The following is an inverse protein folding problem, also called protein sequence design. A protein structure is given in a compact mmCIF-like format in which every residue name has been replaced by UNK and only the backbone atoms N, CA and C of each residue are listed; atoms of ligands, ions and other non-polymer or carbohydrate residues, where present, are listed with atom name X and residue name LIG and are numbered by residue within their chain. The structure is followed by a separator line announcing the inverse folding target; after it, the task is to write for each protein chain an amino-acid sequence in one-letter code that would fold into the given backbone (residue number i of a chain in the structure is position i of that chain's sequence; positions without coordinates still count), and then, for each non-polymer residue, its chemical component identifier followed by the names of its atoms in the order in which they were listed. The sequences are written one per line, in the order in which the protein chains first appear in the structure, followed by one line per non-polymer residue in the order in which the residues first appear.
data_IF_242235475484
#
_entry.id   IF_242235475484
#
_cell.length_a   1.000
_cell.length_b   1.000
_cell.length_c   1.000
_cell.angle_alpha   90.00
_cell.angle_beta   90.00
_cell.angle_gamma   90.00
#
_symmetry.space_group_name_H-M   'P 1'
#
loop_
_entity.id
_entity.type
_entity.pdbx_description
1 polymer ?
#
# COMPACT_ATOMS: atom_id res chain seq x y z
N UNK A 1 -64.47 40.32 -21.15
CA UNK A 1 -63.98 39.46 -21.78
C UNK A 1 -64.08 40.29 -23.63
N UNK A 2 -63.24 40.79 -23.96
CA UNK A 2 -62.75 40.71 -25.77
C UNK A 2 -61.44 40.44 -26.11
N UNK A 3 -61.73 38.91 -26.63
CA UNK A 3 -60.82 38.14 -26.86
C UNK A 3 -60.22 39.26 -28.39
N UNK A 4 -59.30 39.46 -28.57
CA UNK A 4 -58.99 39.82 -30.11
C UNK A 4 -57.48 39.47 -30.58
N UNK A 5 -58.45 38.00 -31.60
CA UNK A 5 -57.11 36.91 -32.03
C UNK A 5 -56.63 37.68 -33.22
N UNK A 6 -55.58 38.34 -33.22
CA UNK A 6 -54.92 39.03 -34.63
C UNK A 6 -54.99 37.61 -35.50
N UNK A 7 -55.58 37.34 -36.68
CA UNK A 7 -54.84 36.58 -37.30
C UNK A 7 -53.73 36.96 -38.09
N UNK A 8 -52.24 36.65 -38.69
CA UNK A 8 -51.72 37.04 -39.68
C UNK A 8 -51.53 36.42 -40.68
N UNK A 9 -51.82 37.15 -41.76
CA UNK A 9 -51.65 36.46 -43.24
C UNK A 9 -50.68 36.56 -43.69
N UNK A 10 -49.63 35.59 -43.73
CA UNK A 10 -48.71 35.39 -44.31
C UNK A 10 -48.47 35.41 -45.70
N UNK A 11 -47.72 36.34 -46.49
CA UNK A 11 -47.76 36.10 -48.06
C UNK A 11 -46.80 35.60 -48.24
N UNK A 12 -47.07 35.31 -49.11
CA UNK A 12 -46.05 33.26 -49.46
C UNK A 12 -44.59 34.31 -50.59
N UNK A 13 -43.97 35.15 -49.86
CA UNK A 13 -43.24 35.88 -50.72
C UNK A 13 -41.77 36.13 -50.22
N UNK A 14 -40.97 35.60 -48.85
CA UNK A 14 -40.40 35.79 -48.14
C UNK A 14 -40.11 35.19 -47.22
N UNK A 15 -40.49 33.85 -47.41
CA UNK A 15 -39.95 32.57 -46.35
C UNK A 15 -38.34 31.98 -46.92
N UNK A 16 -37.75 32.34 -48.07
CA UNK A 16 -36.35 31.61 -48.03
C UNK A 16 -35.58 32.53 -47.45
N UNK A 17 -35.65 33.79 -47.62
CA UNK A 17 -34.72 34.37 -46.40
C UNK A 17 -34.31 34.19 -44.93
N UNK A 18 -36.03 34.10 -44.60
CA UNK A 18 -35.90 33.26 -42.87
C UNK A 18 -35.05 32.16 -42.84
N UNK A 19 -35.74 31.56 -43.61
CA UNK A 19 -35.32 29.95 -43.46
C UNK A 19 -33.26 29.79 -43.65
N UNK A 20 -32.95 30.74 -44.49
CA UNK A 20 -31.36 30.76 -44.52
C UNK A 20 -30.87 31.31 -43.25
N UNK A 21 -31.21 32.62 -43.04
CA UNK A 21 -31.12 33.11 -41.44
C UNK A 21 -31.39 32.00 -40.28
N UNK A 22 -31.98 31.49 -40.53
CA UNK A 22 -32.52 30.68 -39.30
C UNK A 22 -31.44 29.25 -39.53
N UNK A 23 -31.07 28.94 -40.72
CA UNK A 23 -29.70 27.53 -40.78
C UNK A 23 -28.85 27.99 -40.21
N UNK A 24 -28.23 29.43 -40.51
CA UNK A 24 -27.54 29.64 -40.30
C UNK A 24 -26.84 30.44 -39.11
N UNK A 25 -28.22 30.48 -37.90
CA UNK A 25 -28.20 31.14 -36.81
C UNK A 25 -28.11 29.11 -36.15
N UNK A 26 -29.24 28.34 -36.66
CA UNK A 26 -28.53 27.00 -35.74
C UNK A 26 -26.76 26.61 -36.09
N UNK A 27 -26.51 27.00 -37.95
CA UNK A 27 -24.94 26.32 -37.88
C UNK A 27 -24.50 27.23 -36.69
N UNK A 28 -24.60 28.46 -36.47
CA UNK A 28 -23.88 29.22 -35.68
C UNK A 28 -23.57 29.02 -34.25
N UNK A 29 -24.93 28.41 -33.87
CA UNK A 29 -25.10 27.92 -32.42
C UNK A 29 -24.66 26.74 -32.28
N UNK A 30 -24.72 25.40 -33.18
CA UNK A 30 -23.94 24.22 -33.35
C UNK A 30 -22.40 24.37 -34.02
N UNK A 31 -21.99 25.76 -34.04
CA UNK A 31 -20.48 25.82 -34.21
C UNK A 31 -20.03 26.77 -32.32
N UNK A 32 -20.95 27.15 -32.59
CA UNK A 32 -20.79 27.95 -30.83
C UNK A 32 -20.57 27.41 -29.44
N UNK A 33 -21.71 26.36 -29.99
CA UNK A 33 -22.31 24.60 -28.52
C UNK A 33 -21.24 24.09 -29.21
N UNK A 34 -20.95 23.92 -30.07
CA UNK A 34 -19.81 22.75 -30.31
C UNK A 34 -18.36 23.22 -30.34
N UNK A 35 -18.12 24.41 -30.55
CA UNK A 35 -16.78 24.72 -30.13
C UNK A 35 -16.50 25.27 -28.38
N UNK A 36 -17.88 24.66 -27.59
CA UNK A 36 -17.80 25.34 -26.48
C UNK A 36 -17.40 23.84 -25.32
N UNK A 37 -18.70 22.72 -26.36
CA UNK A 37 -18.47 20.99 -26.05
C UNK A 37 -17.10 20.83 -26.27
N UNK A 38 -16.54 21.19 -27.18
CA UNK A 38 -14.89 21.14 -27.44
C UNK A 38 -13.93 21.99 -26.60
N UNK A 39 -14.27 21.67 -25.26
CA UNK A 39 -13.50 21.99 -24.31
C UNK A 39 -12.53 20.44 -23.93
N UNK A 40 -11.39 20.82 -24.63
CA UNK A 40 -10.16 19.33 -24.02
C UNK A 40 -9.89 19.97 -22.72
N UNK A 41 -10.49 20.25 -21.67
CA UNK A 41 -10.08 20.48 -20.66
C UNK A 41 -10.82 19.44 -19.62
N UNK A 42 -10.16 18.15 -19.72
CA UNK A 42 -10.77 16.62 -19.16
C UNK A 42 -10.42 15.79 -19.23
N UNK A 43 -9.38 15.37 -20.87
CA UNK A 43 -8.13 13.97 -21.16
C UNK A 43 -7.04 14.56 -20.61
N UNK A 44 -5.92 14.21 -19.78
CA UNK A 44 -5.10 14.46 -19.90
C UNK A 44 -4.31 13.10 -21.31
N UNK A 45 -3.95 13.55 -22.33
CA UNK A 45 -3.45 12.69 -23.12
C UNK A 45 -1.97 12.02 -22.50
N UNK A 46 -1.71 10.48 -22.23
CA UNK A 46 -0.85 9.93 -21.81
C UNK A 46 -0.05 10.36 -23.62
N UNK A 47 0.95 11.37 -23.14
CA UNK A 47 2.15 11.72 -23.84
C UNK A 47 3.07 10.38 -22.90
N UNK A 48 3.27 9.81 -23.50
CA UNK A 48 4.23 8.15 -23.05
C UNK A 48 5.43 9.05 -24.01
N UNK A 49 6.28 10.45 -23.48
CA UNK A 49 7.40 11.08 -23.49
C UNK A 49 8.09 11.79 -22.22
N UNK A 50 9.50 11.18 -22.15
CA UNK A 50 10.18 12.09 -20.98
C UNK A 50 9.75 13.13 -20.83
N UNK A 51 9.34 13.92 -20.63
CA UNK A 51 9.20 15.19 -19.30
C UNK A 51 8.69 14.29 -18.29
N UNK A 52 10.12 15.39 -17.46
CA UNK A 52 10.15 14.75 -15.97
C UNK A 52 8.59 15.30 -16.03
N UNK A 53 7.76 14.28 -14.86
CA UNK A 53 6.12 14.87 -14.72
C UNK A 53 6.21 16.12 -13.65
N UNK A 54 6.41 17.54 -13.61
CA UNK A 54 6.57 18.18 -12.69
C UNK A 54 6.10 18.36 -11.39
N UNK A 55 5.02 17.64 -11.49
CA UNK A 55 4.37 16.82 -10.31
C UNK A 55 5.03 15.87 -9.42
N UNK A 56 5.40 14.84 -10.09
CA UNK A 56 6.16 13.84 -9.43
C UNK A 56 7.50 14.49 -8.54
N UNK A 57 7.96 15.45 -9.28
CA UNK A 57 9.47 15.81 -8.66
C UNK A 57 9.01 17.11 -7.63
N UNK A 58 7.39 17.24 -7.42
CA UNK A 58 7.13 17.80 -6.36
C UNK A 58 6.57 17.29 -5.18
N UNK A 59 6.79 15.86 -5.35
CA UNK A 59 5.84 15.36 -4.66
C UNK A 59 4.87 15.19 -4.22
N UNK A 60 3.26 15.94 -5.36
CA UNK A 60 2.13 15.63 -6.04
C UNK A 60 1.96 14.02 -6.00
N UNK A 61 0.50 13.88 -5.30
CA UNK A 61 0.04 12.54 -5.24
C UNK A 61 -1.46 12.51 -5.14
N UNK A 62 -2.18 13.74 -6.14
CA UNK A 62 -3.65 13.93 -5.73
C UNK A 62 -4.02 12.75 -6.55
N UNK A 63 -3.61 11.96 -7.87
CA UNK A 63 -4.04 11.04 -8.45
C UNK A 63 -3.54 10.03 -8.62
N UNK A 64 -3.86 8.95 -8.95
CA UNK A 64 -3.26 7.64 -9.39
C UNK A 64 -2.33 8.04 -10.52
N UNK A 65 -2.12 8.26 -11.74
CA UNK A 65 -1.55 8.82 -12.39
C UNK A 65 -0.10 9.78 -11.45
N UNK A 66 -0.38 10.49 -10.79
CA UNK A 66 0.30 11.33 -9.76
C UNK A 66 1.45 10.67 -8.99
N UNK A 67 0.72 9.32 -8.10
CA UNK A 67 1.03 8.46 -8.24
C UNK A 67 2.17 7.61 -8.03
N UNK A 68 2.16 6.94 -9.46
CA UNK A 68 2.16 6.07 -10.37
C UNK A 68 3.71 7.19 -11.38
N UNK A 69 3.79 8.35 -11.24
CA UNK A 69 4.55 8.97 -12.12
C UNK A 69 5.47 9.46 -10.99
N UNK A 70 5.42 9.45 -9.85
CA UNK A 70 6.08 10.07 -8.25
C UNK A 70 6.79 8.64 -8.16
N UNK A 71 6.64 7.09 -8.18
CA UNK A 71 7.17 5.95 -8.12
C UNK A 71 8.37 5.94 -9.62
N UNK A 72 8.17 6.30 -10.58
CA UNK A 72 8.26 5.96 -11.84
C UNK A 72 9.77 6.45 -11.72
N UNK A 73 10.03 7.88 -10.85
CA UNK A 73 10.95 8.49 -10.78
C UNK A 73 12.06 7.88 -9.91
N UNK A 74 12.28 6.98 -8.89
CA UNK A 74 12.93 6.10 -8.69
C UNK A 74 13.42 4.72 -9.22
N UNK A 75 12.91 4.72 -10.59
CA UNK A 75 13.22 3.52 -11.06
C UNK A 75 12.62 2.38 -10.91
N UNK A 76 11.09 2.45 -9.99
CA UNK A 76 10.18 1.40 -9.95
C UNK A 76 9.31 1.23 -11.16
N UNK A 77 8.60 0.09 -11.31
CA UNK A 77 7.21 -0.32 -11.71
C UNK A 77 6.47 -0.65 -11.32
N UNK A 78 5.23 -0.81 -11.37
CA UNK A 78 4.45 -1.36 -10.35
C UNK A 78 2.95 -1.54 -10.72
N UNK A 79 2.30 -2.48 -10.36
CA UNK A 79 0.84 -2.51 -10.79
C UNK A 79 -0.31 -1.01 -10.61
N UNK A 80 -0.90 -0.68 -11.69
CA UNK A 80 -1.46 0.50 -11.59
C UNK A 80 -2.20 0.85 -10.38
N UNK A 81 -3.29 -0.36 -10.09
CA UNK A 81 -4.17 -0.75 -8.77
C UNK A 81 -3.70 -0.74 -7.48
N UNK A 82 -3.24 0.39 -6.29
CA UNK A 82 -2.81 0.04 -5.01
C UNK A 82 -3.47 -1.51 -4.21
N UNK A 83 -2.54 -2.35 -4.31
CA UNK A 83 -3.28 -3.47 -3.36
C UNK A 83 -3.73 -3.23 -2.09
N UNK A 84 -3.39 -2.09 -1.40
CA UNK A 84 -4.04 -1.25 -0.03
C UNK A 84 -3.96 0.18 -0.68
N UNK A 85 -5.18 0.61 0.50
CA UNK A 85 -5.35 2.15 0.94
C UNK A 85 -5.97 2.50 1.99
N UNK A 86 -4.86 2.54 2.86
CA UNK A 86 -5.30 2.62 4.10
C UNK A 86 -5.40 4.22 4.94
N UNK A 87 -6.39 4.35 5.49
CA UNK A 87 -5.91 6.08 6.56
C UNK A 87 -5.11 5.72 7.63
N UNK A 88 -4.39 6.59 7.56
CA UNK A 88 -4.02 6.64 9.12
C UNK A 88 -3.87 7.71 9.87
N UNK A 89 -3.47 8.13 10.99
CA UNK A 89 -2.92 8.93 11.63
C UNK A 89 -1.43 8.96 12.05
N UNK A 90 -0.57 10.09 11.82
CA UNK A 90 0.55 10.33 12.29
C UNK A 90 0.47 10.52 14.01
N UNK A 91 1.27 9.52 14.46
CA UNK A 91 1.17 9.81 16.11
C UNK A 91 1.19 11.06 17.05
N UNK A 92 0.72 11.43 17.80
CA UNK A 92 1.28 12.70 18.23
C UNK A 92 2.53 12.63 18.74
N UNK A 93 2.80 11.76 19.27
CA UNK A 93 4.09 11.33 20.03
C UNK A 93 4.44 10.10 19.36
N UNK A 94 6.14 10.19 18.77
CA UNK A 94 6.94 8.85 18.57
C UNK A 94 7.41 8.41 19.56
N UNK A 95 7.31 7.04 19.60
CA UNK A 95 8.09 5.99 20.43
C UNK A 95 9.16 5.93 19.17
N UNK A 96 9.85 5.27 19.66
CA UNK A 96 11.19 4.00 19.18
C UNK A 96 11.03 4.10 17.90
N UNK A 97 10.01 3.27 17.93
CA UNK A 97 9.76 2.60 16.05
C UNK A 97 9.36 3.61 15.38
N UNK A 98 8.42 4.71 15.44
CA UNK A 98 8.41 5.89 14.51
C UNK A 98 9.51 7.06 14.44
N UNK A 99 10.41 6.75 15.71
CA UNK A 99 11.87 7.77 15.66
C UNK A 99 12.41 7.06 14.13
N UNK A 100 12.56 5.81 14.67
CA UNK A 100 13.56 4.99 13.48
C UNK A 100 13.16 5.42 11.60
N UNK A 101 11.60 5.24 12.06
CA UNK A 101 10.81 5.34 10.88
C UNK A 101 11.43 6.79 10.27
N UNK A 102 10.90 7.58 10.83
CA UNK A 102 11.22 8.76 10.72
C UNK A 102 12.71 9.28 9.82
N UNK A 103 13.40 8.72 10.96
CA UNK A 103 14.81 8.73 10.49
C UNK A 103 15.01 8.38 9.03
N UNK A 104 14.57 7.29 8.79
CA UNK A 104 14.83 6.64 7.12
C UNK A 104 13.98 7.93 6.23
N UNK A 105 12.66 8.17 6.63
CA UNK A 105 12.38 9.62 5.99
C UNK A 105 13.27 10.18 5.69
N UNK A 106 13.42 10.89 6.70
CA UNK A 106 14.64 12.07 6.83
C UNK A 106 16.00 11.78 5.63
N UNK A 107 15.99 10.39 5.67
CA UNK A 107 17.38 10.22 4.92
C UNK A 107 16.94 10.60 3.13
N UNK A 108 15.19 10.83 3.26
CA UNK A 108 14.59 10.85 1.50
C UNK A 108 14.38 12.36 1.47
N UNK A 109 14.85 13.20 2.67
CA UNK A 109 14.70 14.63 2.71
C UNK A 109 12.45 15.03 3.19
N UNK A 110 12.09 13.94 3.95
CA UNK A 110 11.27 13.46 4.65
C UNK A 110 10.60 14.18 5.92
N UNK A 111 10.03 14.42 6.20
CA UNK A 111 10.11 14.34 7.86
C UNK A 111 8.24 14.75 8.68
N UNK A 112 8.22 13.33 9.03
CA UNK A 112 6.88 12.81 9.41
C UNK A 112 6.38 13.64 10.95
N UNK A 113 7.31 14.46 11.41
CA UNK A 113 7.16 15.57 12.76
C UNK A 113 6.20 16.31 12.16
N UNK A 114 6.46 17.24 10.97
CA UNK A 114 5.57 18.02 10.95
C UNK A 114 4.53 17.90 10.45
N UNK A 115 3.42 16.41 10.18
CA UNK A 115 2.80 15.83 9.87
C UNK A 115 1.98 14.90 11.50
N UNK A 116 2.69 15.30 12.75
CA UNK A 116 1.90 14.62 13.98
C UNK A 116 0.44 15.33 14.20
N UNK A 117 -0.48 14.02 14.87
CA UNK A 117 -1.47 14.27 14.83
C UNK A 117 -2.37 14.20 13.63
N UNK A 118 -2.13 14.53 12.29
CA UNK A 118 -2.29 14.15 10.94
C UNK A 118 -2.77 12.56 10.49
N UNK A 119 -3.82 13.22 9.66
CA UNK A 119 -5.20 12.20 9.21
C UNK A 119 -4.29 12.16 7.50
N UNK A 120 -3.65 11.17 7.09
CA UNK A 120 -2.78 10.54 5.73
C UNK A 120 -3.58 9.08 5.25
N UNK A 121 -2.98 9.21 4.18
CA UNK A 121 -3.41 7.94 3.97
C UNK A 121 -2.10 7.37 3.05
N UNK A 122 -2.47 5.70 3.23
CA UNK A 122 -0.93 5.03 3.12
C UNK A 122 -1.21 4.17 1.86
N UNK A 123 -0.91 4.42 0.40
CA UNK A 123 -1.34 3.71 -1.15
C UNK A 123 -0.39 2.88 -0.94
N UNK A 124 -0.16 1.50 -0.96
CA UNK A 124 0.54 0.31 -1.03
C UNK A 124 0.38 -0.36 -2.61
N UNK A 125 1.51 -0.29 -3.38
CA UNK A 125 1.41 -0.50 -4.28
C UNK A 125 2.38 -2.35 -4.54
N UNK A 126 2.22 -3.05 -5.47
CA UNK A 126 2.88 -4.18 -5.79
C UNK A 126 4.13 -3.58 -7.18
N UNK A 127 5.68 -3.83 -6.11
CA UNK A 127 6.87 -3.62 -7.28
C UNK A 127 6.65 -4.62 -8.13
N UNK A 128 6.90 -4.90 -9.74
CA UNK A 128 7.21 -5.61 -10.40
C UNK A 128 8.19 -5.76 -11.01
N UNK A 129 9.64 -4.68 -10.44
CA UNK A 129 10.99 -4.72 -11.45
C UNK A 129 11.97 -5.08 -10.02
N UNK A 130 11.51 -5.28 -8.98
CA UNK A 130 12.52 -5.20 -8.08
C UNK A 130 13.29 -6.46 -7.91
N UNK A 131 14.75 -6.13 -7.51
CA UNK A 131 16.25 -7.50 -8.18
C UNK A 131 15.40 -8.31 -6.88
N UNK A 132 15.72 -9.93 -7.93
CA UNK A 132 15.67 -11.10 -7.00
C UNK A 132 14.22 -11.74 -6.49
N UNK A 133 13.25 -10.42 -5.79
CA UNK A 133 12.27 -11.03 -5.47
C UNK A 133 11.11 -10.12 -6.33
N UNK A 134 10.92 -10.37 -7.23
CA UNK A 134 9.41 -9.19 -7.91
C UNK A 134 8.68 -9.72 -7.43
N UNK A 135 7.75 -10.80 -6.54
CA UNK A 135 6.80 -11.29 -6.12
C UNK A 135 5.86 -10.37 -4.82
N UNK A 136 7.25 -10.12 -3.93
CA UNK A 136 7.05 -9.61 -2.37
C UNK A 136 7.01 -8.31 -2.14
N UNK A 137 7.92 -7.92 -2.96
CA UNK A 137 8.16 -6.45 -2.48
C UNK A 137 7.14 -5.39 -3.11
N UNK A 138 7.12 -4.48 -2.05
CA UNK A 138 6.16 -3.67 -2.22
C UNK A 138 6.67 -1.80 -1.99
N UNK A 139 5.95 -1.04 -2.52
CA UNK A 139 5.91 0.44 -2.12
C UNK A 139 4.79 0.97 -1.48
N UNK A 140 5.01 1.75 -0.34
CA UNK A 140 4.10 2.42 0.67
C UNK A 140 4.10 3.64 0.59
N UNK A 141 3.54 4.83 -0.17
CA UNK A 141 3.63 6.17 -0.41
C UNK A 141 2.72 6.53 0.73
N UNK A 142 3.23 7.54 1.52
CA UNK A 142 2.40 7.92 2.82
C UNK A 142 1.77 9.55 2.13
N UNK A 143 0.65 9.57 1.68
CA UNK A 143 0.32 10.83 1.39
C UNK A 143 -0.62 12.07 2.46
N UNK A 144 -0.70 13.08 2.38
CA UNK A 144 -1.44 13.83 3.22
C UNK A 144 -1.16 15.13 2.59
N UNK A 145 -2.65 15.39 2.17
CA UNK A 145 -3.13 16.97 1.65
C UNK A 145 -2.87 17.14 0.14
N UNK A 146 -2.62 15.36 -0.35
CA UNK A 146 -2.35 15.46 -1.92
C UNK A 146 -0.49 15.50 -2.03
N UNK A 147 -0.29 15.15 -1.35
CA UNK A 147 1.30 15.27 -1.52
C UNK A 147 1.83 14.01 -0.56
N UNK A 148 2.99 13.26 -1.25
CA UNK A 148 3.82 12.23 -0.65
C UNK A 148 4.54 13.28 0.72
N UNK A 149 4.26 12.77 1.90
CA UNK A 149 5.32 12.95 2.97
C UNK A 149 5.96 12.00 3.69
N UNK A 150 6.01 10.86 2.54
CA UNK A 150 7.16 9.87 3.20
C UNK A 150 6.90 8.56 2.87
N UNK A 151 7.16 7.58 2.76
CA UNK A 151 7.26 5.99 2.75
C UNK A 151 8.71 5.07 2.46
N UNK A 152 8.55 3.96 1.98
CA UNK A 152 9.00 3.26 2.06
C UNK A 152 9.14 1.99 1.05
N UNK A 153 9.79 1.17 0.73
CA UNK A 153 10.20 -0.53 -0.09
C UNK A 153 10.23 -0.75 1.28
N UNK A 154 9.75 -2.10 1.26
CA UNK A 154 9.61 -3.81 1.81
C UNK A 154 9.40 -4.36 1.10
N UNK A 155 9.61 -5.76 1.70
CA UNK A 155 9.23 -7.36 1.49
C UNK A 155 8.30 -7.44 2.43
N UNK A 156 7.56 -8.55 2.14
CA UNK A 156 6.29 -9.36 2.91
C UNK A 156 6.73 -9.95 3.28
N UNK A 157 8.13 -11.23 3.56
CA UNK A 157 8.97 -12.56 3.73
C UNK A 157 9.18 -11.67 5.14
N UNK A 158 9.24 -13.13 5.85
CA UNK A 158 9.54 -12.93 7.83
C UNK A 158 10.83 -12.54 7.44
N UNK A 159 11.87 -12.46 6.70
CA UNK A 159 13.18 -12.02 6.50
C UNK A 159 13.39 -10.95 5.35
N UNK A 160 12.04 -9.97 6.05
CA UNK A 160 12.25 -8.94 4.20
C UNK A 160 13.26 -8.00 5.06
N UNK A 161 12.90 -7.05 4.13
CA UNK A 161 13.45 -5.50 4.28
C UNK A 161 12.64 -4.69 3.96
N UNK A 162 13.62 -3.16 4.28
CA UNK A 162 12.66 -1.76 4.25
C UNK A 162 14.05 -0.53 4.20
N UNK A 163 13.94 -0.17 2.94
CA UNK A 163 14.52 0.87 2.60
C UNK A 163 13.42 2.16 2.09
N UNK A 164 14.19 3.32 1.47
CA UNK A 164 13.70 4.39 1.12
C UNK A 164 13.22 3.80 -0.57
N UNK A 165 12.72 5.52 -0.61
CA UNK A 165 12.29 5.37 -2.40
C UNK A 165 13.39 4.65 -3.64
N UNK A 166 14.60 5.33 -3.05
CA UNK A 166 15.68 5.17 -4.34
C UNK A 166 15.88 3.53 -4.66
N UNK A 167 15.92 3.64 -5.73
CA UNK A 167 15.98 1.70 -6.23
C UNK A 167 17.82 1.70 -5.98
N UNK A 168 18.39 2.18 -5.53
CA UNK A 168 20.18 2.00 -6.01
C UNK A 168 20.06 1.51 -3.99
N UNK A 169 19.29 1.90 -2.97
CA UNK A 169 18.97 1.88 -1.86
C UNK A 169 18.80 -0.12 -1.49
N UNK A 170 18.22 -0.34 -2.30
CA UNK A 170 17.76 -2.08 -2.65
C UNK A 170 19.39 -2.78 -1.89
N UNK A 171 20.18 -2.46 -2.97
CA UNK A 171 21.83 -2.85 -2.90
C UNK A 171 22.27 -2.85 -1.62
N UNK A 172 21.95 -1.99 -0.69
CA UNK A 172 22.16 -1.85 0.49
C UNK A 172 21.87 -2.47 1.73
N UNK A 173 20.13 -2.34 1.43
CA UNK A 173 19.25 -3.43 1.77
C UNK A 173 19.94 -4.58 2.38
N UNK A 174 19.92 -5.05 0.73
CA UNK A 174 20.55 -6.70 0.78
C UNK A 174 21.58 -6.81 1.32
N UNK A 175 23.04 -5.68 1.72
CA UNK A 175 24.21 -5.73 2.40
C UNK A 175 23.97 -6.09 3.81
N UNK A 176 23.06 -5.75 4.59
CA UNK A 176 22.54 -5.79 6.01
C UNK A 176 21.81 -6.88 6.34
N UNK A 177 21.57 -7.91 5.37
CA UNK A 177 21.09 -9.13 5.13
C UNK A 177 22.04 -10.66 5.09
N UNK A 178 23.22 -10.44 5.64
CA UNK A 178 23.94 -10.63 5.38
C UNK A 178 23.76 -12.66 6.04
N UNK A 179 24.13 -13.62 5.99
CA UNK A 179 23.87 -14.53 6.75
C UNK A 179 24.16 -15.16 8.20
N UNK A 180 23.44 -15.44 8.89
CA UNK A 180 23.90 -15.78 10.29
C UNK A 180 24.46 -17.22 9.95
N UNK A 181 26.02 -17.17 10.50
CA UNK A 181 26.77 -18.06 10.69
C UNK A 181 26.42 -19.49 11.11
N UNK A 182 25.86 -20.14 10.58
CA UNK A 182 25.72 -21.41 10.22
C UNK A 182 26.65 -22.30 11.57
N UNK A 183 25.92 -22.69 12.58
CA UNK A 183 26.93 -23.28 13.90
C UNK A 183 27.03 -24.21 13.11
N UNK A 184 28.39 -24.84 12.85
CA UNK A 184 29.69 -26.00 12.70
C UNK A 184 29.29 -26.55 14.30
N UNK A 185 28.91 -27.14 14.74
CA UNK A 185 28.77 -28.68 15.47
C UNK A 185 29.29 -29.43 15.09
N UNK A 186 30.50 -29.90 15.48
CA UNK A 186 31.34 -31.40 15.45
C UNK A 186 32.63 -31.19 16.44
N UNK A 187 33.50 -31.70 17.03
CA UNK A 187 32.74 -32.55 17.87
C UNK A 187 33.72 -32.67 19.09
N UNK A 188 33.23 -33.75 20.23
CA UNK A 188 33.91 -34.32 21.59
C UNK A 188 35.38 -34.73 21.63
N UNK A 189 36.18 -33.95 22.44
CA UNK A 189 37.00 -35.34 23.52
C UNK A 189 37.15 -34.66 24.84
N UNK A 190 37.04 -35.92 25.46
CA UNK A 190 36.80 -35.96 27.36
C UNK A 190 38.70 -36.11 27.10
N UNK A 191 39.03 -34.87 28.24
CA UNK A 191 39.98 -35.90 29.54
C UNK A 191 40.00 -35.21 30.78
N UNK A 192 40.28 -36.28 31.42
CA UNK A 192 39.85 -35.84 33.17
C UNK A 192 41.12 -35.14 34.31
N UNK A 193 40.48 -34.96 35.29
CA UNK A 193 41.97 -35.27 36.55
C UNK A 193 41.92 -33.59 37.18
N UNK A 194 41.44 -33.29 38.15
CA UNK A 194 42.03 -33.38 39.74
C UNK A 194 41.89 -32.00 40.36
N UNK A 195 42.05 -32.37 41.56
CA UNK A 195 42.00 -31.44 42.69
C UNK A 195 41.01 -30.33 43.31
N UNK A 196 40.44 -30.88 44.44
CA UNK A 196 40.50 -30.41 45.94
C UNK A 196 40.19 -28.58 46.11
N UNK A 197 39.51 -28.40 47.26
CA UNK A 197 38.70 -28.99 48.41
C UNK A 197 38.04 -27.63 48.60
N UNK A 198 36.71 -28.05 49.29
CA UNK A 198 35.85 -27.32 50.50
C UNK A 198 36.90 -26.80 51.40
N UNK A 199 36.23 -25.90 52.15
CA UNK A 199 34.61 -25.85 53.31
C UNK A 199 34.00 -24.55 53.30
N UNK A 200 32.89 -24.75 54.01
CA UNK A 200 32.06 -24.34 54.94
C UNK A 200 31.88 -22.15 54.22
N UNK A 201 30.97 -22.19 54.94
CA UNK A 201 29.87 -21.70 56.18
C UNK A 201 28.53 -20.70 55.89
N UNK A 202 27.47 -21.56 55.98
CA UNK A 202 26.52 -20.76 57.12
C UNK A 202 25.15 -20.86 56.65
N UNK A 203 23.95 -20.61 58.04
CA UNK A 203 22.83 -21.64 58.00
C UNK A 203 22.02 -20.82 57.86
N UNK A 204 20.31 -20.80 58.10
CA UNK A 204 19.49 -20.46 58.53
C UNK A 204 17.79 -20.90 57.54
N UNK A 205 17.18 -22.17 58.22
CA UNK A 205 16.01 -21.99 58.96
C UNK A 205 15.00 -21.91 58.11
N UNK A 206 14.15 -22.36 58.27
CA UNK A 206 12.87 -22.54 58.32
C UNK A 206 11.80 -24.05 57.72
N UNK A 207 11.65 -24.29 59.31
CA UNK A 207 10.16 -25.40 59.42
C UNK A 207 9.11 -25.68 58.02
N UNK A 208 8.55 -26.80 57.61
CA UNK A 208 8.43 -28.14 58.47
C UNK A 208 6.97 -28.25 58.39
N UNK A 209 6.61 -29.64 57.63
CA UNK A 209 5.38 -30.40 57.86
C UNK A 209 3.89 -29.91 57.43
N UNK A 210 3.22 -30.35 56.80
CA UNK A 210 2.86 -31.76 56.13
C UNK A 210 1.33 -31.87 55.39
N UNK A 211 1.58 -32.89 54.46
CA UNK A 211 0.34 -33.66 53.99
C UNK A 211 -1.05 -32.54 53.62
N UNK A 212 -1.78 -32.70 52.57
CA UNK A 212 -2.53 -33.84 52.15
C UNK A 212 -3.61 -33.38 50.39
N UNK A 213 -3.84 -34.19 49.74
CA UNK A 213 -4.81 -34.41 48.82
C UNK A 213 -5.17 -33.30 47.97
N UNK A 214 -4.81 -33.39 46.65
CA UNK A 214 -6.31 -33.94 45.92
C UNK A 214 -6.19 -33.57 44.32
N UNK A 215 -6.45 -34.52 43.46
CA UNK A 215 -6.47 -34.33 42.38
C UNK A 215 -5.65 -34.18 41.04
N UNK A 216 -4.81 -35.28 40.91
CA UNK A 216 -4.70 -35.43 39.38
C UNK A 216 -4.86 -34.84 38.44
N UNK A 217 -4.69 -33.83 37.38
CA UNK A 217 -5.03 -33.10 36.26
C UNK A 217 -3.79 -33.77 34.98
N UNK A 218 -4.15 -34.86 34.36
CA UNK A 218 -3.83 -35.11 33.61
C UNK A 218 -3.68 -34.33 32.20
N UNK A 219 -2.26 -34.14 32.01
CA UNK A 219 -1.76 -33.65 30.68
C UNK A 219 -1.83 -33.94 29.09
N UNK A 220 -2.10 -35.15 29.27
CA UNK A 220 -2.43 -35.70 27.84
C UNK A 220 -3.38 -35.72 27.50
N UNK A 221 -3.93 -34.22 26.68
CA UNK A 221 -4.84 -34.05 25.75
C UNK A 221 -4.76 -32.92 24.53
N UNK A 222 -4.01 -33.30 23.88
CA UNK A 222 -3.95 -31.80 23.07
C UNK A 222 -5.34 -31.66 22.17
N UNK A 223 -5.23 -30.62 21.97
CA UNK A 223 -6.58 -29.46 21.01
C UNK A 223 -6.39 -30.21 19.78
N UNK A 224 -7.37 -31.28 19.12
CA UNK A 224 -7.39 -31.60 17.57
C UNK A 224 -7.17 -30.13 17.09
N UNK A 225 -6.13 -29.12 16.40
CA UNK A 225 -6.06 -28.38 15.13
C UNK A 225 -5.85 -28.82 13.97
N UNK A 226 -5.84 -30.00 13.22
CA UNK A 226 -5.79 -30.33 12.43
C UNK A 226 -7.02 -30.38 11.11
N UNK A 227 -8.31 -30.65 11.77
CA UNK A 227 -9.24 -30.98 11.47
C UNK A 227 -9.91 -29.98 10.50
N UNK A 228 -9.56 -28.62 10.48
CA UNK A 228 -10.11 -27.19 9.42
C UNK A 228 -9.57 -26.81 8.76
N UNK A 229 -8.45 -27.49 8.25
CA UNK A 229 -7.73 -26.83 6.86
C UNK A 229 -8.45 -28.47 5.86
N UNK A 230 -8.55 -29.24 5.87
CA UNK A 230 -9.52 -30.19 5.37
C UNK A 230 -10.50 -29.93 5.07
N UNK A 231 -11.56 -29.37 6.29
CA UNK A 231 -12.69 -29.02 5.99
C UNK A 231 -13.01 -27.59 4.71
N UNK A 232 -12.19 -26.50 4.72
CA UNK A 232 -11.79 -25.55 3.90
C UNK A 232 -11.26 -26.00 2.64
N UNK A 233 -11.04 -27.02 2.49
CA UNK A 233 -10.10 -27.35 1.59
C UNK A 233 -11.21 -27.87 0.80
N UNK A 234 -12.20 -28.91 1.12
CA UNK A 234 -13.13 -29.03 0.59
C UNK A 234 -14.69 -28.65 0.30
N UNK A 235 -14.83 -27.51 1.14
CA UNK A 235 -15.71 -26.39 0.59
C UNK A 235 -15.16 -25.81 -0.51
N UNK A 236 -13.99 -25.57 -0.96
CA UNK A 236 -12.81 -24.97 -1.87
C UNK A 236 -13.17 -25.35 -3.20
N UNK A 237 -12.75 -26.98 -3.07
CA UNK A 237 -12.74 -28.04 -4.12
C UNK A 237 -14.80 -28.10 -4.99
N UNK A 238 -15.45 -28.07 -4.03
CA UNK A 238 -16.76 -27.65 -4.48
C UNK A 238 -17.51 -26.55 -4.92
N UNK A 239 -16.87 -25.85 -4.69
CA UNK A 239 -17.23 -24.52 -5.29
C UNK A 239 -16.54 -24.38 -6.56
N UNK A 240 -15.60 -24.93 -6.79
CA UNK A 240 -14.72 -25.04 -8.32
C UNK A 240 -15.46 -25.77 -9.34
N UNK A 241 -15.80 -26.70 -8.69
CA UNK A 241 -16.50 -27.87 -9.82
C UNK A 241 -18.05 -27.52 -10.08
N UNK A 242 -18.82 -26.77 -9.26
CA UNK A 242 -19.68 -26.16 -9.35
C UNK A 242 -20.16 -25.21 -10.70
N UNK A 243 -19.18 -24.62 -11.10
CA UNK A 243 -19.13 -22.90 -11.90
C UNK A 243 -18.64 -23.98 -13.49
N UNK A 244 -18.67 -25.23 -13.51
CA UNK A 244 -18.64 -25.69 -15.02
C UNK A 244 -19.78 -26.38 -15.76
N UNK A 245 -21.10 -26.14 -14.85
CA UNK A 245 -21.94 -27.34 -15.46
C UNK A 245 -22.99 -25.80 -16.08
N UNK A 246 -22.78 -24.78 -16.04
CA UNK A 246 -23.32 -23.73 -17.13
C UNK A 246 -22.87 -23.05 -18.04
N UNK A 247 -23.16 -23.45 -19.06
CA UNK A 247 -23.22 -23.22 -20.53
C UNK A 247 -23.35 -24.32 -21.32
#
# INVERSE_FOLDING_TARGET
MAMFVKSYKISGGRLLGAGVIFLAAIALFVYGVGARISNPQGESEVEVGAKLDKNAAKGVAKTERDRLAFIAQFGWEVEEEPQEIAEIVIPEEFDEVYTKYNELQQKQNYNLEKFKGKRCKRYTYKITNYPECPDNARINLLVCDGKVIGGDVCSVELNGFMHGFAADSSAMAQAQTLPLPETEETAVVEDTIGGETLPAEEAAEAEGVELAEDTAVDPSAEPPVQDTMDQEMAEMMEILQGISDEE
#
